data_IF_635574405152
#
_entry.id   IF_635574405152
#
_cell.length_a   1.000
_cell.length_b   1.000
_cell.length_c   1.000
_cell.angle_alpha   90.00
_cell.angle_beta   90.00
_cell.angle_gamma   90.00
#
_symmetry.space_group_name_H-M   'P 1'
#
loop_
_entity.id
_entity.type
_entity.pdbx_description
1 polymer ?
#
# COMPACT_ATOMS: atom_id res chain seq x y z
N UNK A 1 -19.67 -18.52 17.75
CA UNK A 1 -19.80 -16.97 18.00
C UNK A 1 -18.69 -15.80 18.21
N UNK A 2 -18.85 -14.48 17.84
CA UNK A 2 -18.13 -13.71 18.13
C UNK A 2 -18.23 -13.34 19.52
N UNK A 3 -17.58 -12.84 20.13
CA UNK A 3 -17.20 -11.89 21.47
C UNK A 3 -17.99 -10.83 21.40
N UNK A 4 -19.32 -10.41 22.29
CA UNK A 4 -19.32 -8.75 22.43
C UNK A 4 -18.20 -7.76 22.07
N UNK A 5 -17.08 -7.88 21.92
CA UNK A 5 -16.02 -6.94 21.93
C UNK A 5 -15.77 -7.76 20.43
N UNK A 6 -15.70 -8.48 19.67
CA UNK A 6 -15.26 -9.30 18.24
C UNK A 6 -16.53 -8.06 17.47
N UNK A 7 -17.81 -8.78 17.98
CA UNK A 7 -18.95 -8.02 17.56
C UNK A 7 -19.19 -6.52 17.29
N UNK A 8 -19.09 -5.72 18.52
CA UNK A 8 -18.80 -4.36 18.54
C UNK A 8 -17.72 -3.74 17.22
N UNK A 9 -16.56 -4.72 17.53
CA UNK A 9 -15.76 -3.71 16.76
C UNK A 9 -15.60 -4.17 15.27
N UNK A 10 -16.50 -4.99 14.63
CA UNK A 10 -16.75 -5.64 13.27
C UNK A 10 -17.81 -4.40 12.81
N UNK A 11 -19.01 -4.27 13.81
CA UNK A 11 -20.23 -3.91 13.44
C UNK A 11 -19.18 -2.53 13.20
N UNK A 12 -18.69 -1.52 13.98
CA UNK A 12 -17.87 -0.30 13.58
C UNK A 12 -17.08 -0.13 12.56
N UNK A 13 -16.36 -0.99 12.39
CA UNK A 13 -14.74 -1.30 11.39
C UNK A 13 -15.60 -1.65 9.96
N UNK A 14 -16.41 -2.75 10.15
CA UNK A 14 -16.42 -3.87 8.65
C UNK A 14 -17.40 -3.82 8.23
N UNK A 15 -18.47 -3.01 8.93
CA UNK A 15 -19.96 -2.49 8.16
C UNK A 15 -19.62 -2.52 6.74
N UNK A 16 -18.48 -0.86 6.09
CA UNK A 16 -18.59 -0.67 5.43
C UNK A 16 -17.57 -0.78 4.43
N UNK A 17 -16.56 -1.55 4.57
CA UNK A 17 -15.47 -2.35 4.40
C UNK A 17 -14.94 -3.67 4.82
N UNK A 18 -15.40 -4.85 3.49
CA UNK A 18 -15.13 -6.28 4.01
C UNK A 18 -13.34 -6.27 3.86
N UNK A 19 -12.65 -6.21 4.61
CA UNK A 19 -11.11 -6.32 4.71
C UNK A 19 -11.21 -8.10 4.53
N UNK A 20 -10.61 -8.42 2.87
CA UNK A 20 -10.21 -9.86 2.90
C UNK A 20 -9.03 -10.58 4.10
N UNK A 21 -8.39 -9.66 4.89
CA UNK A 21 -7.70 -10.53 6.14
C UNK A 21 -7.10 -9.15 6.99
N UNK A 22 -6.40 -9.99 8.07
CA UNK A 22 -5.82 -8.91 8.76
C UNK A 22 -4.14 -9.01 8.67
N UNK A 23 -3.91 -8.05 9.17
CA UNK A 23 -2.14 -7.59 9.14
C UNK A 23 -1.07 -8.84 9.75
N UNK A 24 -0.50 -8.93 8.84
CA UNK A 24 0.60 -10.06 9.20
C UNK A 24 1.88 -9.25 10.23
N UNK A 25 2.38 -7.94 9.85
CA UNK A 25 3.47 -7.04 10.71
C UNK A 25 4.54 -7.95 10.00
N UNK A 26 5.10 -8.50 8.73
CA UNK A 26 6.50 -8.99 8.87
C UNK A 26 7.25 -8.10 7.83
N UNK A 27 6.96 -7.00 7.82
CA UNK A 27 7.64 -6.09 7.26
C UNK A 27 7.16 -6.44 5.57
N UNK A 28 6.77 -6.62 5.08
CA UNK A 28 6.50 -6.47 3.52
C UNK A 28 5.88 -5.36 2.74
N UNK A 29 6.28 -4.69 1.75
CA UNK A 29 5.78 -3.76 0.63
C UNK A 29 5.62 -4.30 -0.75
N UNK A 30 4.57 -3.70 -0.96
CA UNK A 30 4.29 -4.10 -2.57
C UNK A 30 4.08 -2.76 -3.10
N UNK A 31 5.12 -2.76 -4.53
CA UNK A 31 4.89 -1.44 -5.60
C UNK A 31 4.41 -2.72 -6.83
N UNK A 32 3.47 -2.08 -7.26
CA UNK A 32 3.20 -2.29 -8.83
C UNK A 32 3.40 -1.27 -9.86
N UNK A 33 4.61 -1.33 -11.05
CA UNK A 33 4.61 -0.40 -11.80
C UNK A 33 4.31 -1.24 -13.01
N UNK A 34 4.03 -0.14 -14.36
CA UNK A 34 4.55 -0.90 -15.63
C UNK A 34 5.85 0.08 -16.14
N UNK A 35 6.49 0.72 -15.44
CA UNK A 35 7.84 1.68 -16.13
C UNK A 35 8.58 1.60 -14.94
N UNK A 36 9.91 1.80 -15.23
CA UNK A 36 11.00 1.97 -14.17
C UNK A 36 11.15 3.42 -13.92
N UNK A 37 10.21 4.36 -13.93
CA UNK A 37 10.23 5.59 -13.40
C UNK A 37 9.04 4.89 -12.04
N UNK A 38 9.84 4.90 -11.18
CA UNK A 38 9.38 4.58 -10.00
C UNK A 38 10.10 5.68 -8.54
N UNK A 39 9.15 6.49 -8.12
CA UNK A 39 9.77 7.64 -7.47
C UNK A 39 10.34 7.24 -6.18
N UNK A 40 11.96 7.54 -5.89
CA UNK A 40 12.63 7.82 -4.73
C UNK A 40 12.80 6.14 -4.71
N UNK A 41 12.53 5.13 -5.62
CA UNK A 41 12.62 3.62 -5.00
C UNK A 41 13.81 3.15 -4.57
N UNK A 42 14.83 3.38 -4.83
CA UNK A 42 16.24 2.74 -4.60
C UNK A 42 16.74 3.38 -3.22
N UNK A 43 16.19 4.96 -3.33
CA UNK A 43 16.65 5.31 -2.01
C UNK A 43 16.05 5.14 -0.70
N UNK A 44 14.52 4.37 -0.78
CA UNK A 44 13.32 4.14 -0.06
C UNK A 44 14.15 2.77 0.22
N UNK A 45 14.71 1.88 -0.90
CA UNK A 45 14.71 0.63 -0.43
C UNK A 45 16.40 0.69 0.21
N UNK A 46 17.14 1.77 0.28
CA UNK A 46 18.37 2.07 0.71
C UNK A 46 18.29 1.75 2.74
N UNK A 47 17.76 3.17 2.35
CA UNK A 47 17.59 3.93 3.50
C UNK A 47 16.44 3.21 4.73
N UNK A 48 15.99 2.28 4.27
CA UNK A 48 14.40 1.58 5.03
C UNK A 48 14.65 0.35 5.05
N UNK A 49 16.02 -0.32 4.94
CA UNK A 49 16.00 -2.02 4.76
C UNK A 49 16.17 -3.07 5.57
N UNK A 50 14.79 -2.36 6.95
CA UNK A 50 14.06 -3.15 7.52
C UNK A 50 12.99 -3.67 6.64
N UNK A 51 12.32 -3.26 5.61
CA UNK A 51 10.99 -3.80 5.09
C UNK A 51 11.89 -4.28 3.74
N UNK A 52 11.03 -5.24 3.65
CA UNK A 52 11.28 -6.17 1.82
C UNK A 52 10.38 -5.66 0.99
N UNK A 53 10.85 -5.28 -0.22
CA UNK A 53 10.05 -4.48 -1.46
C UNK A 53 9.79 -5.43 -2.64
N UNK A 54 8.78 -5.59 -2.33
CA UNK A 54 8.16 -6.44 -3.59
C UNK A 54 7.68 -5.69 -5.43
N UNK A 55 8.72 -6.02 -5.93
CA UNK A 55 8.33 -4.79 -7.14
C UNK A 55 7.73 -5.61 -8.05
N UNK A 56 6.52 -5.54 -8.59
CA UNK A 56 6.00 -6.18 -9.59
C UNK A 56 5.56 -5.36 -11.06
N UNK A 57 5.80 -5.76 -12.20
CA UNK A 57 5.53 -4.97 -13.49
C UNK A 57 4.98 -5.90 -14.19
N UNK A 58 3.86 -5.54 -15.04
CA UNK A 58 2.80 -5.93 -15.56
C UNK A 58 3.25 -6.44 -17.50
N UNK A 59 4.52 -5.79 -17.41
CA UNK A 59 5.57 -5.83 -18.33
C UNK A 59 6.82 -6.50 -17.96
N UNK A 60 7.86 -6.08 -19.35
CA UNK A 60 9.38 -6.81 -19.02
C UNK A 60 9.83 -5.55 -17.93
N UNK A 61 10.99 -5.62 -17.12
CA UNK A 61 11.13 -5.12 -16.45
C UNK A 61 12.47 -4.64 -17.57
N UNK A 62 12.95 -3.24 -17.30
CA UNK A 62 14.29 -2.55 -17.88
C UNK A 62 15.69 -2.62 -17.01
N UNK A 63 16.25 -2.84 -17.65
CA UNK A 63 17.66 -3.00 -17.00
C UNK A 63 18.20 -2.53 -15.83
N UNK A 64 17.62 -0.96 -15.64
CA UNK A 64 17.68 0.14 -14.57
C UNK A 64 16.82 -0.39 -13.36
N UNK A 65 15.32 -1.02 -13.71
CA UNK A 65 15.02 -1.75 -12.31
C UNK A 65 15.73 -2.99 -12.28
N UNK A 66 16.00 -3.70 -13.07
CA UNK A 66 16.89 -4.93 -12.34
C UNK A 66 17.78 -5.09 -11.87
N UNK A 67 18.69 -3.96 -12.00
CA UNK A 67 19.63 -3.61 -11.25
C UNK A 67 19.30 -3.14 -9.69
N UNK A 68 17.94 -3.30 -9.58
CA UNK A 68 17.62 -3.29 -7.82
C UNK A 68 17.94 -4.54 -7.56
N UNK A 69 18.03 -5.52 -7.87
CA UNK A 69 18.08 -7.11 -7.28
C UNK A 69 19.55 -7.42 -6.80
N UNK A 70 20.60 -6.44 -6.96
CA UNK A 70 21.96 -6.54 -5.72
C UNK A 70 20.91 -5.98 -4.19
N UNK A 71 20.13 -5.20 -4.05
CA UNK A 71 19.63 -5.40 -2.23
C UNK A 71 18.98 -6.64 -2.41
N UNK A 72 19.65 -6.76 -0.94
CA UNK A 72 18.55 -8.54 -0.28
C UNK A 72 17.49 -8.27 -0.08
N UNK A 73 17.20 -6.81 -0.10
CA UNK A 73 15.52 -6.75 0.45
C UNK A 73 14.61 -6.53 -0.56
N UNK A 74 14.95 -6.76 -1.68
CA UNK A 74 14.03 -6.73 -2.71
C UNK A 74 13.74 -7.76 -3.58
N UNK A 75 12.74 -8.27 -3.92
CA UNK A 75 12.31 -9.08 -4.72
C UNK A 75 11.76 -8.56 -6.14
N UNK A 76 12.06 -8.87 -7.36
CA UNK A 76 11.19 -8.35 -8.61
C UNK A 76 10.97 -9.27 -9.38
N UNK A 77 9.57 -9.12 -9.95
CA UNK A 77 8.42 -10.03 -10.17
C UNK A 77 8.00 -9.27 -11.89
N UNK A 78 9.21 -9.33 -13.00
CA UNK A 78 8.70 -9.18 -14.49
C UNK A 78 7.92 -10.11 -14.73
N UNK A 79 6.89 -9.23 -15.55
CA UNK A 79 5.55 -10.15 -16.16
C UNK A 79 4.99 -10.46 -14.71
N UNK A 80 4.47 -9.69 -14.13
CA UNK A 80 3.88 -10.35 -12.78
C UNK A 80 2.92 -11.30 -13.12
N UNK A 81 2.63 -12.69 -12.28
CA UNK A 81 1.25 -13.11 -13.00
C UNK A 81 -0.34 -12.52 -12.12
N UNK A 82 -1.04 -13.07 -12.39
CA UNK A 82 -2.05 -13.18 -11.03
C UNK A 82 -2.20 -13.29 -9.84
N UNK A 83 -1.60 -14.59 -9.91
CA UNK A 83 -1.25 -15.78 -8.43
C UNK A 83 -0.33 -15.11 -7.65
N UNK A 84 0.20 -14.25 -8.54
CA UNK A 84 1.25 -13.96 -7.69
C UNK A 84 0.93 -12.68 -6.97
N UNK A 85 0.35 -11.22 -7.64
CA UNK A 85 -0.26 -10.20 -7.17
C UNK A 85 -1.13 -10.66 -6.33
N UNK A 86 -2.15 -11.79 -6.28
CA UNK A 86 -2.95 -12.27 -5.53
C UNK A 86 -2.46 -12.74 -3.87
N UNK A 87 -1.07 -13.43 -4.03
CA UNK A 87 -0.36 -13.82 -3.13
C UNK A 87 0.62 -12.80 -1.91
N UNK A 88 0.93 -11.54 -3.21
CA UNK A 88 1.68 -10.49 -2.05
C UNK A 88 0.58 -9.42 -1.64
N UNK A 89 -0.98 -9.46 -2.38
CA UNK A 89 -2.08 -8.66 -1.55
C UNK A 89 -2.27 -9.43 -0.42
N UNK A 90 -1.83 -10.71 -0.32
CA UNK A 90 -2.23 -11.94 1.56
C UNK A 90 -0.85 -11.56 2.25
N UNK A 91 1.06 -11.28 1.98
CA UNK A 91 1.81 -10.95 2.41
C UNK A 91 1.95 -9.65 2.60
N UNK A 92 2.00 -8.78 2.36
CA UNK A 92 2.17 -7.13 2.58
C UNK A 92 1.53 -6.59 3.43
N UNK A 93 1.71 -5.54 4.36
CA UNK A 93 1.02 -4.70 4.91
C UNK A 93 1.27 -3.21 4.30
N UNK A 94 2.07 -3.06 3.28
CA UNK A 94 1.63 -1.58 3.17
C UNK A 94 2.05 -1.80 1.29
N UNK A 95 1.70 -0.72 0.48
CA UNK A 95 1.36 -0.91 -0.98
C UNK A 95 2.02 0.60 -1.26
N UNK A 96 3.14 0.43 -1.44
CA UNK A 96 3.72 2.48 -1.68
C UNK A 96 3.38 2.46 -3.21
N UNK A 97 2.03 3.75 -3.79
CA UNK A 97 1.73 4.38 -4.53
C UNK A 97 2.91 5.15 -5.13
N UNK A 98 4.30 4.55 -5.92
CA UNK A 98 5.13 5.56 -6.14
C UNK A 98 5.36 5.61 -7.81
N UNK A 99 4.78 5.07 -8.53
CA UNK A 99 4.87 4.68 -9.74
C UNK A 99 3.99 5.76 -10.55
N UNK A 100 5.20 6.51 -11.66
CA UNK A 100 4.93 7.48 -12.64
C UNK A 100 3.64 7.02 -13.39
N UNK A 101 3.33 5.92 -14.01
CA UNK A 101 2.47 5.45 -15.11
C UNK A 101 1.03 5.37 -14.24
N UNK A 102 0.14 5.25 -15.09
CA UNK A 102 -1.67 4.40 -14.81
C UNK A 102 -1.56 4.02 -13.48
N UNK A 103 -2.09 3.90 -12.82
CA UNK A 103 -2.80 2.71 -11.83
C UNK A 103 -2.79 1.66 -12.28
N UNK A 104 -1.88 0.53 -11.43
CA UNK A 104 -1.68 -1.13 -12.39
C UNK A 104 -3.41 -1.22 -11.40
N UNK A 105 -3.81 -2.44 -12.41
CA UNK A 105 -5.06 -3.71 -11.50
C UNK A 105 -5.88 -2.58 -10.57
N UNK A 106 -5.98 -1.23 -10.41
CA UNK A 106 -6.78 -1.27 -9.80
C UNK A 106 -5.97 -1.17 -8.06
N UNK A 107 -5.12 -1.23 -8.32
CA UNK A 107 -3.70 -1.54 -6.93
C UNK A 107 -4.18 -0.82 -5.58
N UNK A 108 -4.67 0.73 -6.01
CA UNK A 108 -5.38 1.50 -4.33
C UNK A 108 -6.41 0.94 -3.11
N UNK A 109 -7.25 0.58 -4.71
CA UNK A 109 -8.48 0.18 -3.98
C UNK A 109 -8.33 -1.30 -3.57
N UNK A 110 -7.48 -2.47 -4.35
CA UNK A 110 -6.72 -3.53 -3.82
C UNK A 110 -6.15 -3.92 -2.69
N UNK A 111 -5.02 -2.72 -2.71
CA UNK A 111 -4.40 -2.76 -0.99
C UNK A 111 -5.53 -2.11 0.06
N UNK A 112 -6.21 -1.41 -0.04
CA UNK A 112 -7.44 -0.86 0.50
C UNK A 112 -8.07 -2.30 1.21
N UNK A 113 -8.78 -2.41 0.46
CA UNK A 113 -9.21 -3.64 0.93
C UNK A 113 -8.96 -5.19 1.21
N UNK A 114 -7.56 -4.75 1.26
CA UNK A 114 -6.79 -6.12 1.41
C UNK A 114 -6.01 -5.53 3.26
N UNK A 115 -6.75 -4.55 3.32
CA UNK A 115 -6.11 -3.84 4.92
C UNK A 115 -5.00 -3.32 4.79
N UNK A 116 -3.94 -2.78 3.55
CA UNK A 116 -2.81 -2.56 3.57
C UNK A 116 -2.51 -0.71 4.10
N UNK A 117 -1.81 -0.49 4.30
CA UNK A 117 -1.54 0.61 4.49
C UNK A 117 -0.71 1.42 3.03
N UNK A 118 -0.97 2.53 2.62
CA UNK A 118 -0.92 3.09 1.56
C UNK A 118 0.19 4.12 1.68
N UNK A 119 1.07 4.28 1.71
CA UNK A 119 1.69 5.58 1.08
C UNK A 119 2.08 5.93 -0.73
N UNK A 120 2.15 7.43 -0.26
CA UNK A 120 2.44 7.77 -1.73
C UNK A 120 3.53 9.44 -1.94
N UNK A 121 3.57 9.55 -3.36
CA UNK A 121 3.64 10.86 -3.26
C UNK A 121 3.05 12.15 -3.92
N UNK A 122 3.15 13.32 -4.07
CA UNK A 122 1.95 13.97 -4.46
C UNK A 122 1.63 14.01 -6.19
N UNK A 123 2.86 13.73 -6.99
CA UNK A 123 3.30 13.63 -8.38
C UNK A 123 2.97 11.98 -8.60
N UNK A 124 2.64 10.92 -7.42
CA UNK A 124 2.45 9.66 -7.88
C UNK A 124 1.30 9.02 -7.47
N UNK A 125 0.41 9.61 -6.32
CA UNK A 125 -0.88 9.31 -6.13
C UNK A 125 -2.12 8.79 -7.19
N UNK A 126 -2.09 7.67 -6.65
CA UNK A 126 -3.47 7.30 -8.09
C UNK A 126 -4.95 7.14 -7.53
N UNK A 127 -5.06 6.88 -5.92
CA UNK A 127 -6.13 6.73 -5.49
C UNK A 127 -6.64 7.70 -4.29
N UNK A 128 -6.25 8.86 -4.68
CA UNK A 128 -7.05 9.77 -3.74
C UNK A 128 -8.08 9.61 -2.49
N UNK A 129 -8.81 8.80 -2.81
CA UNK A 129 -10.04 8.18 -1.99
C UNK A 129 -9.53 7.40 -1.08
N UNK A 130 -8.38 6.09 -1.38
CA UNK A 130 -8.06 5.55 -0.42
C UNK A 130 -6.73 5.48 0.33
N UNK A 131 -6.05 6.66 0.18
CA UNK A 131 -4.90 7.23 0.67
C UNK A 131 -5.37 8.40 1.51
N UNK A 132 -4.73 7.92 2.56
CA UNK A 132 -4.96 9.12 3.55
C UNK A 132 -4.47 10.49 2.91
N UNK A 133 -4.87 11.52 3.12
CA UNK A 133 -3.98 13.02 2.49
C UNK A 133 -2.38 13.21 3.39
N UNK A 134 -2.62 12.57 5.00
CA UNK A 134 -1.08 12.90 6.03
C UNK A 134 -0.30 11.87 5.12
N UNK A 135 -0.43 10.90 4.21
CA UNK A 135 -0.07 9.72 4.06
C UNK A 135 0.52 9.70 2.29
N UNK A 136 0.07 11.23 1.76
CA UNK A 136 0.70 11.63 0.53
C UNK A 136 1.65 13.05 0.43
N UNK A 137 2.85 12.59 0.60
CA UNK A 137 4.27 13.62 0.11
C UNK A 137 4.61 13.83 -0.51
N UNK A 138 5.28 15.15 -0.01
CA UNK A 138 5.98 15.93 -1.51
C UNK A 138 6.72 15.04 -1.84
N UNK A 139 7.53 15.04 -3.26
CA UNK A 139 8.54 14.16 -3.45
C UNK A 139 9.93 14.89 -3.30
N UNK A 140 9.76 16.32 -3.18
CA UNK A 140 10.73 17.35 -2.52
C UNK A 140 11.30 16.88 -1.08
N UNK A 141 10.19 16.02 -0.20
CA UNK A 141 10.33 15.46 1.07
C UNK A 141 10.30 14.46 1.55
N UNK A 142 11.13 13.46 0.50
CA UNK A 142 11.06 12.05 0.85
C UNK A 142 11.94 11.64 1.91
N UNK A 143 12.11 12.32 2.90
CA UNK A 143 13.03 12.01 4.09
C UNK A 143 11.61 11.88 5.08
N UNK A 144 10.37 12.63 4.70
CA UNK A 144 9.17 12.09 5.90
C UNK A 144 8.85 11.15 5.55
N UNK A 145 8.76 10.77 4.03
CA UNK A 145 7.97 9.43 3.54
C UNK A 145 9.06 8.12 4.23
N UNK A 146 9.97 8.24 4.31
CA UNK A 146 11.15 7.12 4.66
C UNK A 146 10.90 7.34 6.26
N UNK A 147 10.41 8.21 6.68
CA UNK A 147 10.44 8.40 8.34
C UNK A 147 9.03 7.93 8.79
N UNK A 148 7.88 8.17 8.15
CA UNK A 148 6.94 7.62 8.17
C UNK A 148 6.94 6.12 7.94
N UNK A 149 7.59 5.43 7.14
CA UNK A 149 7.35 4.56 6.84
C UNK A 149 8.18 3.35 7.99
N UNK A 150 9.49 4.34 8.05
CA UNK A 150 10.62 3.00 9.33
C UNK A 150 9.48 3.45 10.45
N UNK A 151 8.75 4.25 11.05
CA UNK A 151 7.97 4.10 11.99
C UNK A 151 6.88 3.43 12.61
N UNK A 152 6.16 3.19 11.15
CA UNK A 152 4.98 2.27 10.86
C UNK A 152 6.00 0.39 11.46
N UNK A 153 7.05 0.62 10.80
CA UNK A 153 7.80 -1.01 10.68
C UNK A 153 7.70 -1.18 12.24
N UNK A 154 8.52 -0.05 12.67
CA UNK A 154 8.66 0.11 14.02
C UNK A 154 7.75 -0.38 15.66
N UNK A 155 6.50 0.53 14.83
CA UNK A 155 5.17 0.43 16.09
C UNK A 155 3.83 -0.03 15.83
N UNK A 156 3.78 -1.02 15.71
CA UNK A 156 2.23 -1.47 15.46
C UNK A 156 1.26 -0.59 15.77
N UNK A 157 1.43 0.18 16.97
CA UNK A 157 -0.06 1.17 17.08
C UNK A 157 -0.18 1.91 16.68
N UNK A 158 1.09 2.76 15.75
CA UNK A 158 1.30 3.75 15.50
C UNK A 158 0.87 3.57 13.59
N UNK A 159 1.37 1.65 13.11
CA UNK A 159 0.62 1.28 11.72
C UNK A 159 -0.70 1.26 12.36
N UNK A 160 -1.67 0.86 13.27
CA UNK A 160 -2.79 1.04 13.56
C UNK A 160 -3.50 2.23 13.19
N UNK A 161 -2.63 3.41 14.06
CA UNK A 161 -3.51 4.62 14.14
C UNK A 161 -3.62 5.10 12.82
N UNK A 162 -2.73 4.64 12.02
CA UNK A 162 -2.26 4.97 10.97
C UNK A 162 -3.28 4.97 9.45
N UNK A 163 -3.80 3.71 9.69
CA UNK A 163 -4.63 2.70 9.05
C UNK A 163 -5.64 2.92 8.76
N UNK A 164 -6.50 3.44 10.33
CA UNK A 164 -7.47 3.97 10.87
C UNK A 164 -7.72 5.44 10.70
N UNK A 165 -7.26 6.10 10.40
CA UNK A 165 -7.15 6.91 9.78
C UNK A 165 -7.50 6.95 8.21
N UNK A 166 -6.70 6.15 7.51
CA UNK A 166 -7.15 5.86 5.98
C UNK A 166 -8.58 5.26 5.73
N UNK A 167 -8.66 4.34 6.42
CA UNK A 167 -10.35 3.70 6.83
C UNK A 167 -11.43 5.12 6.93
N UNK A 168 -10.95 5.92 7.72
CA UNK A 168 -11.70 7.39 8.19
C UNK A 168 -11.93 8.28 6.98
N UNK A 169 -10.97 8.50 6.27
CA UNK A 169 -10.75 9.25 5.24
C UNK A 169 -11.44 8.76 3.99
N UNK A 170 -11.14 7.43 3.81
CA UNK A 170 -12.04 6.92 2.57
C UNK A 170 -13.68 6.73 2.53
N UNK A 171 -13.87 6.37 4.39
CA UNK A 171 -15.49 6.28 4.68
C UNK A 171 -16.02 7.68 4.39
N UNK A 172 -15.61 9.12 4.34
CA UNK A 172 -15.84 10.41 4.13
C UNK A 172 -15.48 10.88 2.17
N UNK A 173 -14.60 10.14 1.67
CA UNK A 173 -14.43 10.30 0.27
C UNK A 173 -15.02 9.80 -0.44
N UNK A 174 -16.27 8.40 -0.51
CA UNK A 174 -16.82 7.83 -0.81
C UNK A 174 -18.68 7.67 -0.66
N UNK A 175 -19.02 7.94 0.17
CA UNK A 175 -20.31 7.65 0.96
C UNK A 175 -21.33 8.45 -0.23
N UNK A 176 -21.37 9.06 -1.05
CA UNK A 176 -21.96 9.40 -2.02
C UNK A 176 -22.04 7.98 -3.48
N UNK A 177 -20.61 7.81 -3.18
CA UNK A 177 -20.21 6.83 -4.83
C UNK A 177 -21.29 5.17 -4.07
N UNK A 178 -20.97 4.99 -2.85
CA UNK A 178 -21.44 3.77 -2.08
C UNK A 178 -23.25 3.67 -1.82
N UNK A 179 -23.60 5.19 -1.79
CA UNK A 179 -25.17 5.28 -1.95
C UNK A 179 -26.05 5.42 -3.38
N UNK A 180 -24.90 5.42 -4.52
CA UNK A 180 -25.35 5.16 -5.90
C UNK A 180 -25.53 4.04 -6.02
N UNK A 181 -24.39 3.21 -5.56
CA UNK A 181 -24.14 1.92 -5.97
C UNK A 181 -25.72 1.11 -5.43
N UNK A 182 -26.19 1.58 -3.88
CA UNK A 182 -27.34 0.74 -2.82
C UNK A 182 -28.52 1.04 -3.96
N UNK A 183 -28.55 2.25 -3.82
CA UNK A 183 -29.78 3.01 -4.16
C UNK A 183 -30.33 3.12 -5.70
#
# INVERSE_FOLDING_TARGET
LISPQQASHVAFLGFMYPFARQNHFQNHALILTNSDQVEHLESIVSEVPTMHYHVGAITEMSSRLMDLAKYSNVSLYPNITTEQVKRLYQEADFYLDINHQNEILSATRAAFENNMLILAFTNTSHGSEYTAPSNIFSPMDAGHFKQTLHEALGNHEFFRHLLDRQREHARVATPEDYQKVIG
#
